data_IF_177096929830
#
_entry.id   IF_177096929830
#
_cell.length_a   1.000
_cell.length_b   1.000
_cell.length_c   1.000
_cell.angle_alpha   90.00
_cell.angle_beta   90.00
_cell.angle_gamma   90.00
#
_symmetry.space_group_name_H-M   'P 1'
#
loop_
_entity.id
_entity.type
_entity.pdbx_description
1 polymer ?
#
# COMPACT_ATOMS: atom_id res chain seq x y z
N UNK A 1 48.16 -1.50 -0.17
CA UNK A 1 47.96 -0.64 -1.11
C UNK A 1 47.00 0.20 -0.90
N UNK A 2 46.43 0.15 -0.03
CA UNK A 2 44.86 0.96 -0.23
C UNK A 2 44.87 2.33 0.24
N UNK A 3 45.98 2.89 1.12
CA UNK A 3 46.29 4.01 1.32
C UNK A 3 47.09 4.83 1.04
N UNK A 4 48.18 5.03 -0.35
CA UNK A 4 48.70 5.83 -1.33
C UNK A 4 48.04 6.53 -2.04
N UNK A 5 47.93 8.30 -1.43
CA UNK A 5 47.27 8.85 -2.56
C UNK A 5 47.79 8.94 -3.79
N UNK A 6 46.92 9.24 -5.13
CA UNK A 6 47.00 8.74 -6.22
C UNK A 6 48.90 9.96 -6.57
N UNK A 7 48.64 10.75 -6.22
CA UNK A 7 49.71 12.09 -6.28
C UNK A 7 51.42 11.17 -5.82
N UNK A 8 50.74 10.41 -4.47
CA UNK A 8 52.36 9.46 -4.07
C UNK A 8 52.49 8.44 -5.14
N UNK A 9 51.33 7.44 -5.59
CA UNK A 9 51.66 6.75 -6.18
C UNK A 9 52.52 7.11 -7.64
N UNK A 10 51.99 7.82 -8.52
CA UNK A 10 52.33 8.70 -10.08
C UNK A 10 53.88 9.27 -9.18
N UNK A 11 54.33 9.49 -8.29
CA UNK A 11 55.83 10.10 -7.77
C UNK A 11 56.84 8.65 -7.69
N UNK A 12 56.21 7.67 -7.28
CA UNK A 12 56.29 6.77 -7.27
C UNK A 12 56.93 5.85 -8.90
N UNK A 13 56.05 6.14 -9.65
CA UNK A 13 56.19 5.62 -10.99
C UNK A 13 56.93 6.70 -11.54
N UNK A 14 57.01 7.45 -11.21
CA UNK A 14 57.89 8.50 -12.19
C UNK A 14 59.26 8.52 -11.59
N UNK A 15 59.50 8.20 -10.36
CA UNK A 15 60.82 8.18 -9.64
C UNK A 15 61.32 6.80 -10.30
N UNK A 16 60.69 5.59 -10.42
CA UNK A 16 60.79 4.71 -10.82
C UNK A 16 61.56 4.33 -12.85
N UNK A 17 60.56 4.90 -13.17
CA UNK A 17 60.92 5.37 -14.83
C UNK A 17 62.31 6.15 -14.88
N UNK A 18 62.26 7.23 -13.96
CA UNK A 18 63.47 7.57 -14.32
C UNK A 18 64.61 7.33 -14.18
N UNK A 19 64.74 6.44 -12.55
CA UNK A 19 65.94 5.33 -12.77
C UNK A 19 66.44 4.24 -13.23
N UNK A 20 65.08 4.10 -14.01
CA UNK A 20 65.38 2.38 -15.26
C UNK A 20 65.69 3.47 -16.08
N UNK A 21 65.12 4.52 -16.70
CA UNK A 21 66.00 5.17 -17.77
C UNK A 21 67.15 5.83 -17.85
N UNK A 22 67.72 5.86 -16.68
CA UNK A 22 69.50 6.31 -16.05
C UNK A 22 70.12 5.09 -16.33
N UNK A 23 69.51 4.33 -15.51
CA UNK A 23 70.37 2.80 -15.56
C UNK A 23 71.09 2.65 -17.01
N UNK A 24 69.50 2.51 -18.22
CA UNK A 24 69.80 2.16 -19.60
C UNK A 24 70.52 3.03 -20.46
N UNK A 25 70.37 4.48 -19.94
CA UNK A 25 71.49 5.18 -20.55
C UNK A 25 72.83 4.82 -19.78
N UNK A 26 73.13 4.84 -19.14
CA UNK A 26 74.63 4.45 -18.22
C UNK A 26 75.35 3.22 -19.09
N UNK A 27 74.28 2.00 -19.10
CA UNK A 27 74.65 0.93 -19.99
C UNK A 27 75.18 1.17 -21.31
N UNK A 28 74.24 2.21 -22.25
CA UNK A 28 74.32 2.44 -23.35
C UNK A 28 75.56 2.96 -23.71
N UNK A 29 76.22 4.00 -22.69
CA UNK A 29 77.47 4.72 -22.85
C UNK A 29 78.47 3.63 -22.34
N UNK A 30 78.08 3.18 -21.87
CA UNK A 30 79.25 2.10 -21.21
C UNK A 30 79.43 0.71 -22.48
N UNK A 31 78.75 0.81 -22.90
CA UNK A 31 78.79 -0.43 -24.43
C UNK A 31 79.55 0.41 -25.89
N UNK A 32 78.62 1.61 -26.01
CA UNK A 32 78.76 2.02 -27.20
C UNK A 32 80.18 2.98 -26.95
N UNK A 33 80.31 3.76 -26.21
CA UNK A 33 81.54 4.98 -25.98
C UNK A 33 81.04 6.32 -27.08
N UNK A 34 79.89 6.11 -27.22
CA UNK A 34 79.52 7.18 -28.32
C UNK A 34 78.70 8.01 -27.44
N UNK A 35 78.68 9.70 -27.23
CA UNK A 35 77.75 10.69 -26.29
C UNK A 35 76.76 10.78 -27.36
N UNK A 36 76.62 10.55 -28.67
CA UNK A 36 75.64 10.74 -29.32
C UNK A 36 74.55 10.03 -29.31
N UNK A 37 74.48 8.67 -28.55
CA UNK A 37 73.79 7.60 -28.59
C UNK A 37 72.85 8.28 -26.89
N UNK A 38 73.52 8.31 -26.27
CA UNK A 38 73.58 9.05 -24.68
C UNK A 38 72.28 10.01 -25.33
N UNK A 39 73.11 11.16 -25.81
CA UNK A 39 72.21 12.62 -26.39
C UNK A 39 70.84 11.89 -26.64
N UNK A 40 70.69 10.97 -27.85
CA UNK A 40 69.44 10.56 -28.21
C UNK A 40 68.23 9.81 -27.27
N UNK A 41 69.00 9.27 -26.73
CA UNK A 41 68.74 8.37 -25.65
C UNK A 41 67.76 9.86 -24.41
N UNK A 42 68.75 10.54 -24.30
CA UNK A 42 67.78 11.64 -23.30
C UNK A 42 66.87 12.47 -23.98
N UNK A 43 67.18 12.56 -25.08
CA UNK A 43 65.59 13.40 -25.97
C UNK A 43 64.99 12.21 -25.85
N UNK A 44 64.61 11.36 -26.17
CA UNK A 44 63.59 10.19 -26.52
C UNK A 44 63.01 10.05 -24.94
N UNK A 45 63.54 9.81 -23.49
CA UNK A 45 63.24 9.68 -22.27
C UNK A 45 62.50 11.33 -22.24
N UNK A 46 63.06 12.38 -22.38
CA UNK A 46 62.00 13.52 -22.02
C UNK A 46 60.93 13.38 -22.56
N UNK A 47 60.58 13.52 -24.14
CA UNK A 47 59.48 13.34 -24.87
C UNK A 47 58.94 12.05 -24.57
N UNK A 48 59.21 10.81 -23.83
CA UNK A 48 58.29 10.23 -23.29
C UNK A 48 57.94 10.74 -22.08
N UNK A 49 58.53 11.49 -20.83
CA UNK A 49 58.19 12.09 -19.75
C UNK A 49 56.72 13.28 -20.19
N UNK A 50 57.08 13.64 -20.94
CA UNK A 50 56.25 14.92 -22.02
C UNK A 50 54.89 14.13 -22.05
N UNK A 51 54.60 13.04 -23.09
CA UNK A 51 53.56 12.62 -23.71
C UNK A 51 52.83 11.98 -22.38
N UNK A 52 53.73 11.15 -21.20
CA UNK A 52 52.99 10.72 -20.02
C UNK A 52 52.67 11.82 -19.32
N UNK A 53 53.12 13.28 -19.33
CA UNK A 53 52.42 14.09 -18.62
C UNK A 53 51.32 14.72 -19.05
N UNK A 54 51.49 14.72 -20.14
CA UNK A 54 50.17 14.74 -21.29
C UNK A 54 48.53 13.79 -20.56
N UNK A 55 49.20 12.33 -20.80
CA UNK A 55 48.23 11.85 -21.11
C UNK A 55 47.70 11.94 -18.95
N UNK A 56 48.63 11.84 -18.09
CA UNK A 56 47.91 11.96 -16.54
C UNK A 56 47.04 13.38 -16.67
N UNK A 57 47.27 13.87 -17.27
CA UNK A 57 46.45 15.27 -17.31
C UNK A 57 45.27 15.01 -18.04
N UNK A 58 45.49 14.90 -19.02
CA UNK A 58 44.00 13.93 -19.77
C UNK A 58 43.25 13.43 -18.79
N UNK A 59 43.88 12.30 -18.35
CA UNK A 59 43.19 11.52 -17.85
C UNK A 59 42.81 11.84 -16.20
N UNK A 60 42.83 12.72 -15.33
CA UNK A 60 42.70 13.44 -14.49
C UNK A 60 41.37 14.23 -15.47
N UNK A 61 41.39 15.26 -15.99
CA UNK A 61 40.54 15.65 -16.53
C UNK A 61 39.22 15.44 -16.96
N UNK A 62 39.56 13.83 -17.58
CA UNK A 62 38.34 13.05 -17.42
C UNK A 62 37.71 12.47 -16.29
N UNK A 63 38.34 12.14 -15.21
CA UNK A 63 37.90 11.48 -14.13
C UNK A 63 37.23 12.87 -13.52
N UNK A 64 37.88 13.93 -13.46
CA UNK A 64 36.88 14.96 -12.91
C UNK A 64 35.32 15.06 -13.08
N UNK A 65 35.43 15.37 -14.34
CA UNK A 65 34.34 15.69 -14.78
C UNK A 65 33.14 14.06 -14.89
N UNK A 66 34.08 13.24 -14.95
CA UNK A 66 32.84 12.14 -14.26
C UNK A 66 32.29 12.74 -13.55
N UNK A 67 33.11 12.66 -12.15
CA UNK A 67 32.95 12.61 -11.26
C UNK A 67 31.88 13.95 -10.39
N UNK A 68 31.80 14.89 -11.19
CA UNK A 68 31.10 16.02 -10.85
C UNK A 68 29.74 15.75 -11.83
N UNK A 69 29.85 15.50 -13.25
CA UNK A 69 28.64 14.78 -13.55
C UNK A 69 27.82 13.64 -12.73
N UNK A 70 28.72 12.51 -12.35
CA UNK A 70 27.54 11.63 -11.08
C UNK A 70 27.43 12.66 -10.37
N UNK A 71 28.15 13.89 -9.53
CA UNK A 71 27.64 13.81 -8.15
C UNK A 71 26.37 14.95 -8.57
N UNK A 72 26.44 15.95 -9.52
CA UNK A 72 25.36 16.44 -9.97
C UNK A 72 23.94 15.50 -10.48
N UNK A 73 24.39 14.05 -10.61
CA UNK A 73 23.04 13.05 -11.23
C UNK A 73 22.59 13.04 -9.80
N UNK A 74 23.32 12.69 -9.03
CA UNK A 74 23.35 12.03 -7.81
C UNK A 74 22.34 12.91 -6.67
N UNK A 75 22.80 14.34 -6.36
CA UNK A 75 21.98 15.56 -6.25
C UNK A 75 20.42 15.70 -7.02
N UNK A 76 20.57 15.76 -7.80
CA UNK A 76 19.24 15.84 -8.92
C UNK A 76 18.23 14.90 -8.73
N UNK A 77 19.17 13.49 -8.23
CA UNK A 77 18.12 12.01 -7.88
C UNK A 77 17.67 12.57 -6.60
N UNK A 78 18.49 13.00 -5.54
CA UNK A 78 18.11 13.40 -3.93
C UNK A 78 17.03 14.65 -4.17
N UNK A 79 17.45 15.79 -4.67
CA UNK A 79 16.24 16.37 -5.22
C UNK A 79 14.88 16.01 -6.03
N UNK A 80 14.91 14.85 -6.22
CA UNK A 80 13.74 14.09 -7.00
C UNK A 80 12.94 14.83 -8.04
N UNK A 81 13.89 15.77 -8.99
CA UNK A 81 13.74 16.36 -10.46
C UNK A 81 14.42 16.03 -11.64
N UNK A 82 15.38 15.26 -11.31
CA UNK A 82 16.12 14.81 -12.39
C UNK A 82 15.98 13.15 -12.34
N UNK A 83 16.42 12.32 -13.41
CA UNK A 83 16.45 11.37 -14.10
C UNK A 83 17.54 10.74 -14.54
N UNK A 84 18.74 9.94 -14.38
CA UNK A 84 19.98 10.07 -14.31
C UNK A 84 19.75 9.76 -15.76
N UNK A 85 20.88 9.98 -16.59
CA UNK A 85 20.93 10.38 -18.12
C UNK A 85 21.98 9.38 -18.68
N UNK A 86 21.28 7.97 -19.41
CA UNK A 86 22.00 6.81 -19.74
C UNK A 86 22.72 7.04 -20.93
N UNK A 87 24.32 7.60 -20.88
CA UNK A 87 24.94 7.51 -21.79
C UNK A 87 25.37 6.17 -22.49
N UNK A 88 24.31 6.03 -23.69
CA UNK A 88 25.00 4.26 -24.00
C UNK A 88 26.21 4.23 -24.45
N UNK A 89 26.74 5.21 -25.05
CA UNK A 89 27.85 5.18 -26.13
C UNK A 89 29.75 5.31 -25.04
N UNK A 90 29.04 5.46 -23.50
CA UNK A 90 29.85 5.76 -23.14
C UNK A 90 31.10 3.80 -22.52
N UNK A 91 32.24 4.19 -22.69
CA UNK A 91 33.00 3.16 -22.10
C UNK A 91 32.57 1.65 -21.23
N UNK A 92 32.16 0.84 -21.48
CA UNK A 92 31.54 -0.70 -20.64
C UNK A 92 31.20 -0.31 -19.09
N UNK A 93 32.32 0.49 -18.18
CA UNK A 93 32.21 0.56 -16.90
C UNK A 93 30.95 1.50 -16.30
N UNK A 94 31.29 2.49 -17.55
CA UNK A 94 30.60 3.93 -16.82
C UNK A 94 29.13 3.53 -17.16
N UNK A 95 28.64 3.03 -18.60
CA UNK A 95 27.47 2.28 -19.01
C UNK A 95 26.85 1.78 -17.76
N UNK A 96 27.82 0.75 -17.09
CA UNK A 96 27.03 -0.34 -16.18
C UNK A 96 26.45 0.64 -14.55
N UNK A 97 27.29 1.96 -14.48
CA UNK A 97 27.11 2.83 -13.21
C UNK A 97 25.57 3.05 -13.65
N UNK A 98 25.81 3.87 -14.99
CA UNK A 98 24.40 4.83 -15.32
C UNK A 98 23.35 3.27 -15.18
N UNK A 99 23.49 2.33 -15.60
CA UNK A 99 22.24 1.43 -15.62
C UNK A 99 22.24 1.13 -13.82
N UNK A 100 22.65 1.15 -13.19
CA UNK A 100 22.45 0.48 -11.43
C UNK A 100 21.82 2.11 -10.94
N UNK A 101 22.61 3.36 -11.36
CA UNK A 101 21.84 4.26 -11.20
C UNK A 101 20.08 4.35 -11.17
N UNK A 102 20.20 4.21 -12.56
CA UNK A 102 18.73 4.05 -12.55
C UNK A 102 18.17 3.00 -12.68
N UNK A 103 18.06 1.95 -12.15
CA UNK A 103 17.64 0.99 -11.19
C UNK A 103 17.39 1.73 -9.88
N UNK A 104 18.23 2.20 -9.08
CA UNK A 104 18.10 2.82 -7.74
C UNK A 104 17.20 4.28 -7.94
N UNK A 105 17.17 4.74 -9.25
CA UNK A 105 16.58 5.91 -9.07
C UNK A 105 14.81 5.42 -9.20
N UNK A 106 14.89 4.26 -10.24
CA UNK A 106 13.13 3.71 -9.92
C UNK A 106 12.57 3.19 -9.11
N UNK A 107 13.85 2.67 -8.28
CA UNK A 107 13.34 2.13 -6.95
C UNK A 107 12.83 2.97 -6.01
N UNK A 108 13.93 4.10 -6.07
CA UNK A 108 13.46 5.26 -5.19
C UNK A 108 11.90 6.43 -6.09
N UNK A 109 12.10 6.14 -6.81
CA UNK A 109 10.43 6.53 -7.16
C UNK A 109 9.06 6.02 -6.38
N UNK A 110 9.36 4.65 -6.98
CA UNK A 110 8.15 3.51 -6.12
C UNK A 110 8.44 3.49 -5.14
N UNK A 111 9.24 3.80 -4.24
CA UNK A 111 8.90 3.68 -2.61
C UNK A 111 8.69 5.04 -2.74
N UNK A 112 8.97 6.59 -2.93
CA UNK A 112 8.26 7.54 -2.84
C UNK A 112 6.76 8.16 -2.84
N UNK A 113 6.67 7.45 -4.11
CA UNK A 113 5.46 7.33 -4.79
C UNK A 113 4.56 6.34 -3.76
N UNK A 114 4.78 5.40 -3.30
CA UNK A 114 3.88 4.82 -2.08
C UNK A 114 3.94 5.45 -0.96
N UNK A 115 5.12 5.74 -0.79
CA UNK A 115 4.87 6.74 0.75
C UNK A 115 4.16 7.84 0.09
N UNK A 116 4.12 8.31 -0.73
CA UNK A 116 3.24 9.61 -0.92
C UNK A 116 1.70 9.04 -1.15
N UNK A 117 1.31 7.75 -1.75
CA UNK A 117 -0.21 7.20 -1.01
C UNK A 117 -0.04 6.89 0.38
N UNK A 118 0.42 6.24 0.77
CA UNK A 118 -0.18 6.00 2.37
C UNK A 118 0.11 7.45 2.96
N UNK A 119 0.71 8.42 3.01
CA UNK A 119 0.58 9.78 3.30
C UNK A 119 -1.27 10.02 3.15
N UNK A 120 -1.56 10.29 1.43
CA UNK A 120 -2.41 10.47 1.53
C UNK A 120 -4.14 9.81 1.20
N UNK A 121 -3.67 8.52 2.19
CA UNK A 121 -4.73 7.59 2.60
C UNK A 121 -4.64 7.88 4.08
N UNK A 122 -3.56 8.43 4.87
CA UNK A 122 -3.55 8.27 6.37
C UNK A 122 -4.21 9.86 6.75
N UNK A 123 -4.40 10.68 5.63
CA UNK A 123 -4.81 12.11 5.50
C UNK A 123 -6.20 12.19 5.43
N UNK A 124 -6.53 11.32 4.46
CA UNK A 124 -8.05 10.78 3.83
C UNK A 124 -8.74 10.56 5.42
N UNK A 125 -8.35 9.25 5.32
CA UNK A 125 -8.66 8.43 6.88
C UNK A 125 -8.87 9.36 8.09
N UNK A 126 -7.93 10.26 8.52
CA UNK A 126 -8.09 11.36 9.47
C UNK A 126 -9.20 11.70 9.57
N UNK A 127 -9.56 12.15 8.12
CA UNK A 127 -10.54 13.39 7.93
C UNK A 127 -11.98 12.94 8.05
N UNK A 128 -11.98 11.46 7.56
CA UNK A 128 -13.46 11.06 7.68
C UNK A 128 -13.62 10.58 9.17
N UNK A 129 -12.94 9.84 9.54
CA UNK A 129 -12.94 9.71 10.88
C UNK A 129 -13.95 10.83 11.63
N UNK A 130 -12.64 12.38 11.75
CA UNK A 130 -13.01 13.51 12.17
C UNK A 130 -14.26 13.78 11.47
N UNK A 131 -15.19 13.86 10.55
CA UNK A 131 -16.43 14.11 10.51
C UNK A 131 -17.60 13.10 10.34
N UNK A 132 -16.84 11.82 10.69
CA UNK A 132 -18.19 10.71 11.24
C UNK A 132 -18.64 10.83 12.41
N UNK A 133 -16.93 11.40 13.61
CA UNK A 133 -17.15 11.61 14.77
C UNK A 133 -17.50 13.17 15.05
N UNK A 134 -17.77 13.95 14.38
CA UNK A 134 -18.19 15.24 15.07
C UNK A 134 -19.74 15.40 14.79
N UNK A 135 -20.19 14.68 13.62
CA UNK A 135 -21.96 14.48 13.58
C UNK A 135 -22.44 14.27 14.79
N UNK A 136 -22.34 13.10 15.76
CA UNK A 136 -22.97 12.75 16.56
C UNK A 136 -22.55 13.35 17.83
N UNK A 137 -21.36 13.88 18.16
CA UNK A 137 -21.05 14.33 18.95
C UNK A 137 -21.98 15.91 19.25
N UNK A 138 -21.73 16.37 17.95
CA UNK A 138 -22.82 17.92 17.72
C UNK A 138 -24.35 16.91 17.98
N UNK A 139 -24.96 16.04 17.60
CA UNK A 139 -26.11 15.79 17.86
C UNK A 139 -26.32 15.94 19.53
N UNK A 140 -25.44 14.81 19.75
CA UNK A 140 -25.37 14.89 21.52
C UNK A 140 -25.24 15.96 22.13
N UNK A 141 -24.58 17.48 21.47
CA UNK A 141 -24.56 18.74 22.43
C UNK A 141 -25.78 19.40 22.17
N UNK A 142 -26.46 19.33 21.01
CA UNK A 142 -27.25 19.80 20.53
C UNK A 142 -29.07 19.45 21.92
N UNK A 143 -28.96 18.49 22.02
CA UNK A 143 -30.07 17.26 22.36
C UNK A 143 -29.49 17.73 23.96
N UNK A 144 -28.31 17.39 24.40
CA UNK A 144 -28.19 17.87 25.93
C UNK A 144 -28.60 19.53 26.34
N UNK A 145 -27.88 20.66 25.40
CA UNK A 145 -28.72 21.74 25.59
C UNK A 145 -30.14 22.08 25.55
N UNK A 146 -30.53 21.46 24.27
CA UNK A 146 -31.80 21.46 24.58
C UNK A 146 -32.92 20.49 25.81
N UNK A 147 -32.72 20.03 26.38
CA UNK A 147 -32.26 19.17 27.72
C UNK A 147 -32.13 20.06 28.87
N UNK A 148 -31.40 20.88 28.41
CA UNK A 148 -30.77 21.70 29.78
C UNK A 148 -31.78 23.39 29.70
N UNK A 149 -31.50 23.77 28.11
CA UNK A 149 -31.88 25.45 28.45
C UNK A 149 -33.57 25.46 28.09
N UNK A 150 -34.18 23.93 27.51
CA UNK A 150 -36.03 24.57 27.53
C UNK A 150 -37.14 23.52 28.40
N UNK A 151 -37.93 24.13 28.95
CA UNK A 151 -38.88 22.91 29.35
C UNK A 151 -39.12 22.50 28.36
N UNK A 152 -39.35 20.84 28.26
CA UNK A 152 -39.73 19.57 27.21
C UNK A 152 -40.71 18.67 28.56
N UNK A 153 -41.61 17.90 27.96
CA UNK A 153 -42.18 17.11 28.53
C UNK A 153 -41.75 16.13 28.27
N UNK A 154 -42.31 14.89 29.59
CA UNK A 154 -41.75 13.99 30.08
C UNK A 154 -41.44 13.08 29.03
N UNK A 155 -42.81 12.92 27.68
CA UNK A 155 -42.51 12.37 26.97
C UNK A 155 -41.33 12.60 26.04
N UNK A 156 -41.33 14.12 25.18
CA UNK A 156 -39.78 14.59 24.58
C UNK A 156 -38.64 14.40 25.42
N UNK A 157 -38.79 14.52 26.49
CA UNK A 157 -37.44 14.17 27.37
C UNK A 157 -36.85 12.53 27.33
N UNK A 158 -37.82 11.86 27.36
CA UNK A 158 -37.60 10.09 27.14
C UNK A 158 -37.21 9.94 25.97
N UNK A 159 -37.86 10.56 24.58
CA UNK A 159 -37.24 10.51 23.24
C UNK A 159 -35.94 11.25 23.02
N UNK A 160 -35.14 12.32 23.52
CA UNK A 160 -34.04 12.87 23.39
C UNK A 160 -33.04 12.09 24.43
N UNK A 161 -33.61 11.24 25.29
CA UNK A 161 -32.56 10.28 26.29
C UNK A 161 -32.01 8.96 25.24
N UNK A 162 -33.55 8.48 24.91
CA UNK A 162 -33.18 7.33 23.63
C UNK A 162 -32.51 8.41 22.30
N UNK A 163 -32.79 9.14 21.97
CA UNK A 163 -31.51 9.54 20.75
C UNK A 163 -30.28 9.66 21.46
N UNK A 164 -29.91 9.97 22.89
CA UNK A 164 -28.51 10.04 22.84
C UNK A 164 -28.52 8.91 23.19
N UNK A 165 -28.98 8.08 23.76
CA UNK A 165 -28.28 6.56 23.52
C UNK A 165 -27.93 5.96 22.23
N UNK A 166 -28.68 6.26 21.13
CA UNK A 166 -28.75 5.77 19.80
C UNK A 166 -26.93 6.72 19.03
N UNK A 167 -26.61 7.65 19.70
CA UNK A 167 -25.64 8.32 19.54
C UNK A 167 -24.07 7.81 20.24
N UNK A 168 -24.63 7.52 21.58
CA UNK A 168 -23.55 6.98 21.86
C UNK A 168 -23.16 5.61 21.06
N UNK A 169 -24.32 4.68 21.13
CA UNK A 169 -23.84 3.34 20.09
C UNK A 169 -23.86 3.46 18.98
N UNK A 170 -23.43 4.40 18.37
CA UNK A 170 -23.03 4.87 17.05
C UNK A 170 -21.54 5.24 17.21
N UNK A 171 -21.57 5.69 18.46
CA UNK A 171 -19.80 6.25 18.39
C UNK A 171 -18.78 5.10 19.14
N UNK A 172 -19.22 3.74 20.17
CA UNK A 172 -18.58 2.76 20.24
C UNK A 172 -18.67 2.04 19.34
N UNK A 173 -19.42 2.01 18.66
CA UNK A 173 -19.80 1.11 17.29
C UNK A 173 -18.52 1.47 16.25
N UNK A 174 -18.30 3.00 15.82
CA UNK A 174 -17.24 3.40 15.45
C UNK A 174 -16.14 3.12 15.55
N UNK A 175 -15.68 3.05 17.09
CA UNK A 175 -14.26 3.11 17.80
C UNK A 175 -13.78 1.43 18.09
N UNK A 176 -14.90 0.87 17.78
CA UNK A 176 -14.90 -0.93 17.43
C UNK A 176 -14.37 -0.96 15.98
N UNK A 177 -14.98 -0.89 15.23
CA UNK A 177 -15.24 -0.86 14.18
C UNK A 177 -13.62 -0.30 13.71
N UNK A 178 -12.86 0.80 14.33
CA UNK A 178 -11.83 1.30 13.80
C UNK A 178 -10.53 0.50 14.47
N UNK A 179 -10.80 0.13 15.83
CA UNK A 179 -9.79 -0.79 16.10
C UNK A 179 -9.47 -1.95 15.49
N UNK A 180 -10.82 -2.83 15.10
CA UNK A 180 -10.72 -4.34 14.12
C UNK A 180 -9.93 -3.39 13.02
N UNK A 181 -10.11 -2.29 12.54
CA UNK A 181 -9.89 -2.27 10.80
C UNK A 181 -8.63 -1.66 11.00
N UNK A 182 -7.82 -1.22 11.91
CA UNK A 182 -6.62 -1.10 12.44
C UNK A 182 -5.54 -2.34 12.51
N UNK A 183 -6.06 -3.26 13.47
CA UNK A 183 -5.12 -4.33 13.95
C UNK A 183 -5.68 -5.12 12.54
N UNK A 184 -6.27 -5.45 11.49
CA UNK A 184 -6.33 -6.20 10.47
C UNK A 184 -5.20 -5.61 9.61
N UNK A 185 -5.46 -4.46 9.13
CA UNK A 185 -4.64 -3.44 8.05
C UNK A 185 -3.18 -3.74 8.70
N UNK A 186 -2.48 -3.71 10.55
CA UNK A 186 -1.26 -3.58 10.76
C UNK A 186 -0.88 -5.27 11.01
N UNK A 187 -1.60 -6.11 10.47
CA UNK A 187 -1.45 -7.72 10.35
C UNK A 187 -1.37 -8.31 11.74
N UNK A 188 -1.91 -7.55 12.83
CA UNK A 188 -1.69 -7.52 14.20
C UNK A 188 -2.54 -8.87 14.83
N UNK A 189 -3.61 -8.88 13.61
CA UNK A 189 -4.37 -9.95 14.20
C UNK A 189 -4.14 -11.24 12.79
N UNK A 190 -3.88 -11.94 12.80
CA UNK A 190 -3.27 -13.37 12.55
C UNK A 190 -5.27 -14.29 12.10
N UNK A 191 -5.45 -14.54 11.03
CA UNK A 191 -6.52 -15.28 10.72
C UNK A 191 -6.02 -16.83 10.75
N UNK A 192 -6.88 -17.67 11.83
CA UNK A 192 -6.10 -19.03 12.02
C UNK A 192 -6.75 -19.48 11.14
N UNK A 193 -7.29 -20.44 9.56
CA UNK A 193 -7.57 -20.80 8.61
C UNK A 193 -7.59 -22.08 9.31
N UNK A 194 -8.78 -22.41 9.82
CA UNK A 194 -9.05 -24.40 10.32
C UNK A 194 -10.28 -24.53 9.27
N UNK A 195 -10.06 -26.31 9.13
CA UNK A 195 -10.89 -26.78 8.88
C UNK A 195 -12.45 -26.63 9.74
N UNK A 196 -13.59 -26.22 9.29
CA UNK A 196 -14.79 -25.93 10.02
C UNK A 196 -16.37 -26.21 8.88
N UNK A 197 -16.99 -26.38 9.78
CA UNK A 197 -18.23 -26.17 9.37
C UNK A 197 -19.30 -24.88 9.08
N UNK A 198 -19.15 -24.78 7.51
CA UNK A 198 -19.57 -23.32 6.89
C UNK A 198 -21.00 -23.39 7.88
N UNK A 199 -21.83 -24.32 8.19
CA UNK A 199 -23.22 -24.00 8.62
C UNK A 199 -23.24 -23.32 10.17
N UNK A 200 -21.72 -23.72 11.10
CA UNK A 200 -22.22 -23.00 12.30
C UNK A 200 -21.53 -21.57 11.76
N UNK A 201 -20.73 -21.29 11.03
CA UNK A 201 -20.01 -20.13 10.63
C UNK A 201 -21.51 -18.94 10.28
N UNK A 202 -21.92 -19.80 9.26
CA UNK A 202 -23.45 -18.83 8.81
C UNK A 202 -24.43 -18.82 10.03
N UNK A 203 -24.78 -19.30 10.44
CA UNK A 203 -25.63 -20.03 11.93
C UNK A 203 -25.17 -18.84 13.19
N UNK A 204 -23.33 -18.16 13.21
CA UNK A 204 -23.02 -17.49 14.32
C UNK A 204 -23.49 -15.93 13.87
N UNK A 205 -23.57 -15.72 11.77
CA UNK A 205 -23.68 -15.01 11.34
C UNK A 205 -25.00 -14.05 11.14
N UNK A 206 -26.14 -15.33 10.83
CA UNK A 206 -27.57 -14.94 10.93
C UNK A 206 -27.70 -14.46 12.30
N UNK A 207 -27.75 -15.14 13.53
CA UNK A 207 -27.81 -14.58 14.97
C UNK A 207 -27.86 -13.27 15.23
N UNK A 208 -26.46 -12.84 14.39
CA UNK A 208 -26.36 -11.17 14.94
C UNK A 208 -27.76 -9.78 14.27
N UNK A 209 -28.21 -10.55 13.34
CA UNK A 209 -29.24 -9.95 12.31
C UNK A 209 -31.14 -10.54 12.64
N UNK A 210 -31.24 -11.84 13.40
CA UNK A 210 -32.64 -12.17 14.13
C UNK A 210 -33.67 -10.82 14.27
N UNK A 211 -33.06 -10.15 15.39
CA UNK A 211 -33.72 -9.28 15.94
C UNK A 211 -34.54 -8.29 15.23
N UNK A 212 -33.39 -7.72 14.33
CA UNK A 212 -33.84 -6.20 13.23
C UNK A 212 -34.60 -7.16 12.38
N UNK A 213 -34.40 -8.39 11.69
CA UNK A 213 -34.69 -8.62 10.46
C UNK A 213 -36.41 -9.46 11.16
N UNK A 214 -36.82 -9.78 12.43
CA UNK A 214 -37.64 -9.94 12.49
C UNK A 214 -38.76 -8.71 12.71
N UNK A 215 -38.11 -7.46 13.01
CA UNK A 215 -38.74 -6.32 13.64
C UNK A 215 -39.25 -5.75 12.09
N UNK A 216 -38.53 -6.31 10.62
CA UNK A 216 -39.00 -5.66 9.31
C UNK A 216 -39.98 -6.77 9.04
N UNK A 217 -40.24 -7.77 9.44
CA UNK A 217 -40.50 -9.37 8.84
C UNK A 217 -40.35 -10.03 7.72
N UNK A 218 -38.72 -9.72 7.15
CA UNK A 218 -37.93 -10.42 6.37
C UNK A 218 -37.89 -11.76 6.16
N UNK A 219 -38.22 -12.09 5.68
CA UNK A 219 -38.20 -13.79 5.60
C UNK A 219 -36.71 -14.14 4.96
N UNK A 220 -35.94 -14.79 5.81
CA UNK A 220 -34.48 -15.29 5.73
C UNK A 220 -34.56 -17.03 5.17
N UNK A 221 -34.22 -17.55 3.64
CA UNK A 221 -33.52 -18.75 3.19
C UNK A 221 -32.30 -18.83 3.29
N UNK A 222 -31.76 -19.82 4.01
CA UNK A 222 -30.37 -20.34 3.83
C UNK A 222 -30.24 -21.83 3.00
N UNK A 223 -29.52 -21.81 2.50
CA UNK A 223 -29.85 -23.11 1.12
C UNK A 223 -27.61 -23.52 1.39
N UNK A 224 -27.11 -24.44 1.98
CA UNK A 224 -26.30 -25.19 1.63
C UNK A 224 -26.05 -26.20 1.78
N UNK A 225 -24.94 -26.88 1.20
CA UNK A 225 -24.78 -28.16 1.08
C UNK A 225 -24.35 -28.74 2.52
N UNK A 226 -25.06 -29.95 2.80
CA UNK A 226 -24.90 -30.79 4.01
C UNK A 226 -23.28 -31.09 4.32
N UNK A 227 -22.92 -31.22 5.71
CA UNK A 227 -21.49 -31.29 5.92
C UNK A 227 -20.25 -30.77 5.43
N UNK A 228 -20.72 -29.42 4.59
CA UNK A 228 -20.00 -28.70 3.91
C UNK A 228 -18.92 -28.40 5.35
N UNK A 229 -17.43 -28.35 5.35
CA UNK A 229 -16.06 -28.10 6.20
C UNK A 229 -15.18 -27.59 4.76
N UNK A 230 -14.67 -26.09 5.15
CA UNK A 230 -14.04 -25.28 4.78
C UNK A 230 -12.94 -24.78 5.09
N UNK A 231 -11.62 -24.40 4.06
CA UNK A 231 -10.73 -23.70 5.88
C UNK A 231 -10.77 -22.54 5.68
N UNK A 232 -11.21 -21.94 6.67
CA UNK A 232 -11.82 -20.83 6.99
C UNK A 232 -11.06 -20.33 8.68
N UNK A 233 -11.06 -18.85 8.91
CA UNK A 233 -11.07 -18.00 10.10
C UNK A 233 -12.97 -17.94 10.57
N UNK A 234 -13.35 -18.75 10.93
CA UNK A 234 -15.11 -19.15 11.32
C UNK A 234 -15.12 -18.05 12.46
N UNK A 235 -14.73 -17.43 13.16
CA UNK A 235 -14.52 -16.34 13.92
C UNK A 235 -14.85 -14.92 13.12
N UNK A 236 -13.91 -14.97 12.22
CA UNK A 236 -13.67 -13.38 11.32
C UNK A 236 -14.40 -13.69 10.02
N UNK A 237 -14.62 -14.84 9.37
CA UNK A 237 -15.56 -14.86 8.06
C UNK A 237 -17.14 -15.12 8.76
N UNK A 238 -17.33 -15.10 9.82
CA UNK A 238 -18.87 -14.96 10.34
C UNK A 238 -18.82 -13.17 10.76
N UNK A 239 -17.86 -13.01 11.06
CA UNK A 239 -18.03 -11.46 11.09
C UNK A 239 -17.97 -10.98 9.81
N UNK A 240 -17.44 -11.09 8.73
CA UNK A 240 -17.66 -10.59 7.34
C UNK A 240 -19.20 -11.04 6.75
N UNK A 241 -19.31 -11.82 7.38
CA UNK A 241 -21.25 -12.37 6.63
C UNK A 241 -22.11 -11.29 7.34
N UNK A 242 -21.78 -11.54 8.54
CA UNK A 242 -22.81 -10.45 9.52
C UNK A 242 -22.82 -9.25 8.93
N UNK A 243 -21.87 -8.67 8.54
CA UNK A 243 -21.44 -7.37 7.96
C UNK A 243 -22.66 -7.44 6.64
N UNK A 244 -22.44 -8.42 5.59
CA UNK A 244 -23.03 -8.51 4.33
C UNK A 244 -24.58 -8.66 4.54
N UNK A 245 -25.16 -9.43 5.75
CA UNK A 245 -26.42 -9.81 6.46
C UNK A 245 -26.72 -8.32 6.75
N UNK A 246 -26.49 -7.69 7.73
CA UNK A 246 -26.84 -6.72 8.30
C UNK A 246 -27.19 -5.11 7.47
N UNK A 247 -26.13 -4.82 6.26
CA UNK A 247 -26.56 -4.24 4.93
C UNK A 247 -27.54 -5.24 3.99
N UNK A 248 -27.73 -5.86 3.72
CA UNK A 248 -29.23 -6.70 3.28
C UNK A 248 -30.58 -6.34 3.80
N UNK A 249 -30.12 -6.81 5.49
CA UNK A 249 -31.13 -6.41 6.68
C UNK A 249 -31.71 -4.46 6.43
N UNK A 250 -30.62 -3.98 6.26
CA UNK A 250 -30.97 -2.43 6.25
C UNK A 250 -31.69 -1.78 5.38
N UNK A 251 -31.11 -2.10 3.86
CA UNK A 251 -31.66 -1.98 2.70
C UNK A 251 -32.75 -2.56 1.95
N UNK A 252 -33.25 -3.95 2.75
CA UNK A 252 -34.28 -4.45 1.95
C UNK A 252 -35.20 -3.76 3.06
N UNK A 253 -36.71 -3.52 2.27
CA UNK A 253 -38.07 -2.82 3.06
C UNK A 253 -38.37 -4.00 3.66
N UNK A 254 -39.65 -3.60 4.88
CA UNK A 254 -40.46 -4.44 5.36
C UNK A 254 -40.63 -5.47 4.60
N UNK A 255 -41.16 -6.72 4.78
CA UNK A 255 -41.74 -7.97 3.84
C UNK A 255 -41.28 -8.80 3.04
N UNK A 256 -39.52 -8.04 2.84
CA UNK A 256 -38.87 -8.20 2.00
C UNK A 256 -38.52 -9.59 2.04
N UNK A 257 -36.85 -10.51 1.22
CA UNK A 257 -36.59 -11.42 1.11
C UNK A 257 -34.88 -11.13 1.33
N UNK A 258 -34.61 -11.67 2.00
CA UNK A 258 -32.60 -12.13 2.34
C UNK A 258 -32.51 -14.04 1.94
N UNK A 259 -31.83 -14.41 0.79
CA UNK A 259 -31.59 -15.66 0.33
C UNK A 259 -29.81 -15.71 0.26
N UNK A 260 -29.51 -16.59 1.17
CA UNK A 260 -27.98 -17.14 1.70
C UNK A 260 -28.03 -18.64 1.12
N UNK A 261 -27.17 -18.61 0.06
CA UNK A 261 -26.84 -19.72 -1.15
C UNK A 261 -25.15 -20.22 -0.85
N UNK A 262 -25.07 -21.24 -0.56
CA UNK A 262 -23.40 -22.08 -0.68
C UNK A 262 -23.81 -23.00 -1.69
N UNK A 263 -22.31 -22.45 -2.70
CA UNK A 263 -22.07 -23.02 -3.74
C UNK A 263 -20.11 -23.95 -3.72
N UNK A 264 -20.35 -24.77 -3.75
CA UNK A 264 -18.73 -25.34 -4.00
C UNK A 264 -18.34 -25.16 -5.78
N UNK A 265 -17.43 -24.68 -5.81
CA UNK A 265 -16.40 -24.65 -7.47
C UNK A 265 -15.41 -25.31 -6.89
N UNK A 266 -14.91 -25.29 -8.43
CA UNK A 266 -13.72 -25.63 -8.30
C UNK A 266 -12.40 -25.38 -7.52
N UNK A 267 -12.56 -24.15 -7.46
CA UNK A 267 -11.09 -23.20 -6.77
C UNK A 267 -11.94 -22.58 -5.52
N UNK A 268 -13.15 -22.78 -5.61
CA UNK A 268 -13.71 -21.93 -4.44
C UNK A 268 -15.12 -22.05 -3.98
N UNK A 269 -15.33 -22.03 -2.71
CA UNK A 269 -16.53 -21.95 -1.99
C UNK A 269 -17.13 -21.06 -2.11
N UNK A 270 -18.47 -20.57 -3.14
CA UNK A 270 -19.24 -19.14 -3.50
C UNK A 270 -20.78 -19.25 -2.18
N UNK A 271 -20.14 -18.08 -1.48
CA UNK A 271 -21.19 -17.99 -0.69
C UNK A 271 -22.21 -16.82 -1.22
N UNK A 272 -23.33 -16.67 -1.46
CA UNK A 272 -23.93 -15.53 -1.94
C UNK A 272 -25.09 -14.90 -0.61
N UNK A 273 -24.95 -13.72 -0.50
CA UNK A 273 -26.12 -12.99 0.32
C UNK A 273 -26.71 -11.86 -0.87
N UNK A 274 -27.85 -12.59 -1.14
CA UNK A 274 -28.74 -11.75 -2.04
C UNK A 274 -30.04 -11.32 -1.31
N UNK A 275 -30.69 -9.85 -1.34
CA UNK A 275 -31.44 -8.89 -0.69
C UNK A 275 -32.33 -8.51 -2.21
N UNK A 276 -33.76 -8.52 -1.31
CA UNK A 276 -34.49 -7.96 -2.49
C UNK A 276 -34.64 -6.36 -1.86
N UNK A 277 -33.68 -5.41 -1.56
CA UNK A 277 -34.19 -4.35 -1.24
C UNK A 277 -33.74 -3.18 -2.21
N UNK A 278 -32.94 -1.97 -2.54
CA UNK A 278 -33.10 -0.76 -3.59
C UNK A 278 -32.19 -1.02 -4.48
N UNK A 279 -31.35 -2.20 -4.06
CA UNK A 279 -30.06 -2.10 -5.12
C UNK A 279 -29.33 -1.06 -4.98
N UNK A 280 -28.33 -0.71 -6.11
CA UNK A 280 -27.01 -0.15 -5.97
C UNK A 280 -27.01 0.03 -7.39
N UNK A 281 -26.81 1.64 -7.85
CA UNK A 281 -26.35 1.85 -8.85
C UNK A 281 -25.00 1.24 -9.11
N UNK A 282 -24.95 1.08 -10.70
CA UNK A 282 -23.66 0.36 -11.14
C UNK A 282 -21.96 1.35 -10.82
N UNK A 283 -22.29 2.61 -11.00
CA UNK A 283 -21.48 3.87 -10.75
C UNK A 283 -21.17 3.80 -8.86
N UNK A 284 -22.08 3.10 -8.49
CA UNK A 284 -21.84 3.09 -7.11
C UNK A 284 -20.80 1.50 -6.30
N UNK A 285 -21.19 1.04 -7.01
CA UNK A 285 -20.95 -0.57 -6.85
C UNK A 285 -19.16 -1.05 -6.82
N UNK A 286 -18.57 -0.21 -7.05
CA UNK A 286 -17.17 -0.42 -7.23
C UNK A 286 -16.64 0.44 -5.96
N UNK A 287 -17.28 1.59 -5.15
CA UNK A 287 -16.97 2.51 -4.06
C UNK A 287 -17.55 1.90 -2.89
N UNK A 288 -18.47 1.37 -2.80
CA UNK A 288 -19.23 0.68 -1.86
C UNK A 288 -18.28 -0.24 -0.73
N UNK A 289 -17.24 -0.32 -1.06
CA UNK A 289 -16.34 -1.37 -0.35
C UNK A 289 -15.71 -0.71 0.39
N UNK A 290 -15.77 0.87 0.04
CA UNK A 290 -14.32 2.59 0.43
C UNK A 290 -14.75 2.47 1.44
N UNK A 291 -13.65 2.72 2.73
CA UNK A 291 -14.29 3.08 4.18
C UNK A 291 -15.46 4.68 4.26
N UNK A 292 -15.97 4.56 4.97
CA UNK A 292 -16.34 5.34 5.07
C UNK A 292 -17.69 5.64 4.29
N UNK A 293 -18.09 5.29 3.46
CA UNK A 293 -18.84 5.36 1.97
C UNK A 293 -20.03 5.16 2.73
N UNK A 294 -20.91 6.14 1.92
CA UNK A 294 -22.42 6.10 2.05
C UNK A 294 -23.10 7.11 1.13
N UNK A 295 -24.13 6.29 0.74
CA UNK A 295 -24.83 7.30 -0.71
C UNK A 295 -25.37 8.68 -0.05
N UNK A 296 -25.18 9.38 -0.46
CA UNK A 296 -25.97 10.92 0.18
C UNK A 296 -27.60 11.10 0.56
N UNK A 297 -27.95 9.94 -0.59
CA UNK A 297 -29.71 9.85 -0.66
C UNK A 297 -29.70 9.05 1.06
N UNK A 298 -28.80 8.25 1.27
CA UNK A 298 -28.95 7.80 2.32
C UNK A 298 -28.76 8.03 4.07
N UNK A 299 -29.16 9.18 4.58
CA UNK A 299 -28.78 9.58 5.81
C UNK A 299 -29.55 9.01 6.82
N UNK A 300 -31.11 8.49 6.11
CA UNK A 300 -31.88 7.70 6.96
C UNK A 300 -31.70 6.68 7.45
N UNK A 301 -30.71 5.61 7.18
CA UNK A 301 -30.20 4.59 7.41
C UNK A 301 -29.02 4.22 8.05
N UNK A 302 -28.74 4.11 9.23
CA UNK A 302 -28.21 3.74 10.39
C UNK A 302 -26.92 2.84 9.58
N UNK A 303 -25.72 3.63 10.00
CA UNK A 303 -24.46 3.38 9.37
C UNK A 303 -23.35 3.96 9.38
N UNK A 304 -21.90 3.64 9.42
CA UNK A 304 -20.79 4.21 9.18
C UNK A 304 -20.20 4.15 8.10
N UNK A 305 -20.27 2.92 6.87
CA UNK A 305 -19.70 3.14 6.23
C UNK A 305 -18.88 2.11 6.07
N UNK A 306 -18.17 1.39 7.24
CA UNK A 306 -16.80 0.28 7.59
C UNK A 306 -17.27 -1.09 7.41
N UNK A 307 -19.07 -1.67 7.66
CA UNK A 307 -18.19 -2.74 7.32
C UNK A 307 -18.79 -3.52 6.43
N UNK A 308 -18.89 -2.80 4.85
CA UNK A 308 -18.18 -3.50 3.38
C UNK A 308 -16.34 -3.65 3.64
N UNK A 309 -16.14 -2.77 3.57
CA UNK A 309 -14.59 -2.47 4.01
C UNK A 309 -14.35 -3.55 4.82
N UNK A 310 -14.75 -3.67 5.74
CA UNK A 310 -13.88 -4.78 7.11
C UNK A 310 -14.44 -5.61 6.43
N UNK A 311 -15.70 -6.31 5.94
CA UNK A 311 -15.99 -7.62 4.92
C UNK A 311 -15.00 -8.16 4.31
N UNK A 312 -14.63 -7.10 3.37
CA UNK A 312 -13.74 -7.26 2.10
C UNK A 312 -12.01 -7.46 2.79
N UNK A 313 -11.64 -6.72 3.38
CA UNK A 313 -10.37 -7.16 3.91
C UNK A 313 -10.32 -8.48 4.82
N UNK A 314 -11.04 -8.77 5.63
CA UNK A 314 -11.48 -10.06 6.03
C UNK A 314 -11.23 -11.60 5.18
N UNK A 315 -12.10 -11.50 3.58
CA UNK A 315 -12.27 -12.51 3.41
C UNK A 315 -10.88 -11.95 2.60
N UNK A 316 -10.17 -10.98 2.11
CA UNK A 316 -9.19 -10.96 0.88
C UNK A 316 -7.60 -11.52 1.94
N UNK A 317 -7.53 -11.17 3.10
CA UNK A 317 -6.72 -11.26 3.74
C UNK A 317 -6.36 -13.85 4.06
N UNK A 318 -8.06 -13.93 3.81
CA UNK A 318 -8.13 -15.37 4.13
C UNK A 318 -8.19 -15.66 2.38
N UNK A 319 -7.93 -15.15 1.66
CA UNK A 319 -6.95 -15.22 -0.24
C UNK A 319 -8.58 -15.32 -0.72
N UNK A 320 -9.44 -15.25 -0.41
CA UNK A 320 -10.71 -15.07 -0.72
C UNK A 320 -11.04 -13.58 -1.66
N UNK A 321 -11.86 -13.24 -2.67
CA UNK A 321 -12.47 -12.10 -2.76
C UNK A 321 -14.21 -11.79 -2.67
N UNK A 322 -14.72 -10.84 -2.89
CA UNK A 322 -16.21 -10.48 -2.85
C UNK A 322 -16.43 -9.60 -4.34
N UNK A 323 -17.49 -10.00 -4.77
CA UNK A 323 -18.12 -9.41 -5.62
C UNK A 323 -19.93 -9.09 -5.57
N UNK A 324 -20.00 -7.84 -5.88
CA UNK A 324 -21.66 -7.47 -5.94
C UNK A 324 -21.64 -7.31 -7.06
N UNK A 325 -23.19 -8.00 -7.55
CA UNK A 325 -23.97 -7.65 -8.52
C UNK A 325 -25.64 -7.32 -8.32
N UNK A 326 -25.63 -6.26 -8.81
CA UNK A 326 -27.10 -5.19 -8.19
C UNK A 326 -27.84 -4.41 -9.35
N UNK A 327 -28.78 -4.31 -8.83
CA UNK A 327 -30.01 -3.71 -10.04
C UNK A 327 -30.80 -2.76 -9.39
N UNK A 328 -30.85 -1.81 -9.80
CA UNK A 328 -32.02 -0.74 -9.16
C UNK A 328 -33.58 -1.32 -9.24
N UNK A 329 -33.85 -1.17 -7.60
CA UNK A 329 -35.19 -1.88 -7.73
C UNK A 329 -35.53 -3.70 -7.46
N UNK A 330 -34.53 -4.24 -8.08
CA UNK A 330 -34.23 -5.35 -7.85
C UNK A 330 -33.41 -6.46 -6.97
N UNK A 331 -32.73 -5.37 -6.11
CA UNK A 331 -31.98 -5.99 -4.93
C UNK A 331 -30.31 -6.51 -5.19
N UNK A 332 -29.52 -6.72 -4.87
CA UNK A 332 -28.09 -6.76 -5.14
C UNK A 332 -27.99 -8.56 -4.46
N UNK A 333 -26.79 -8.65 -4.48
CA UNK A 333 -26.08 -10.30 -4.35
C UNK A 333 -24.92 -9.66 -3.87
N UNK A 334 -24.04 -10.09 -2.78
CA UNK A 334 -23.15 -10.07 -2.58
C UNK A 334 -22.51 -11.48 -2.38
N UNK A 335 -21.51 -11.55 -3.38
CA UNK A 335 -20.60 -13.02 -3.35
C UNK A 335 -20.02 -12.98 -2.68
N UNK A 336 -19.13 -13.96 -1.50
CA UNK A 336 -17.95 -14.15 -1.09
C UNK A 336 -17.24 -15.62 -1.65
N UNK A 337 -16.09 -15.39 -2.20
CA UNK A 337 -15.38 -16.31 -2.54
C UNK A 337 -14.35 -16.71 -1.57
N UNK A 338 -14.38 -17.86 -0.67
CA UNK A 338 -13.49 -18.39 -0.29
C UNK A 338 -12.58 -20.08 -1.15
N UNK A 339 -11.02 -19.94 -0.72
CA UNK A 339 -10.49 -20.88 -1.68
C UNK A 339 -10.82 -22.09 -1.32
N UNK A 340 -11.20 -23.07 -1.69
CA UNK A 340 -11.84 -24.48 -2.12
C UNK A 340 -10.07 -25.13 -2.03
N UNK A 341 -9.65 -25.54 -0.82
CA UNK A 341 -8.83 -26.07 -0.60
C UNK A 341 -7.23 -25.52 -0.03
#
# INVERSE_FOLDING_TARGET
MQNISIRKFLRIICAGTALTAAAVLAVLYWLTRDRRIVLCGLILTAVLFMWGAVFLKYFQLKLSLFTDSLCQTLDGMMGGNERPHVDYEAETLLARISHRLERLYNTMQENRHKAEEEKAELQSLVSDISHQTKIPIANLKMLNDTLLTRPVTEEKRREFLEATGSQLDKLDFLIRAMVKTSRLETGLIVLEKKPAAIADTLAAAVNGVLAPMEKKQITLSVDYPEDLTVSHDSRWTSEALFNLLDNAVKYTPADGNIYVTVEVWEFYVKIDVADTGRGIPESAQAIIFKRFYREESMHNVDGIGIGLYLAREIITMQGGYIKVVSEIGKGSTFSVFLPWR
#
